data_IF_527504232777
#
_entry.id   IF_527504232777
#
_cell.length_a   1.000
_cell.length_b   1.000
_cell.length_c   1.000
_cell.angle_alpha   90.00
_cell.angle_beta   90.00
_cell.angle_gamma   90.00
#
_symmetry.space_group_name_H-M   'P 1'
#
loop_
_entity.id
_entity.type
_entity.pdbx_description
1 polymer ?
#
# COMPACT_ATOMS: atom_id res chain seq x y z
N UNK A 1 -12.99 19.49 19.64
CA UNK A 1 -13.87 18.41 20.21
C UNK A 1 -13.44 16.83 19.95
N UNK A 2 -13.41 16.14 20.60
CA UNK A 2 -13.29 14.19 20.46
C UNK A 2 -14.67 13.83 20.05
N UNK A 3 -14.80 13.45 18.91
CA UNK A 3 -15.99 12.58 18.97
C UNK A 3 -15.69 11.33 19.74
N UNK A 4 -16.85 11.21 20.10
CA UNK A 4 -17.01 10.03 21.03
C UNK A 4 -17.23 8.90 20.10
N UNK A 5 -16.23 8.38 20.21
CA UNK A 5 -16.00 6.68 19.39
C UNK A 5 -16.98 5.85 20.41
N UNK A 6 -17.76 5.10 20.07
CA UNK A 6 -17.88 4.20 21.04
C UNK A 6 -17.33 3.10 19.94
N UNK A 7 -17.60 1.26 20.41
CA UNK A 7 -17.07 0.11 19.65
C UNK A 7 -18.05 0.02 18.34
N UNK A 8 -19.05 -0.22 18.50
CA UNK A 8 -19.77 -0.05 17.48
C UNK A 8 -19.10 0.81 16.27
N UNK A 9 -19.03 2.16 16.93
CA UNK A 9 -18.52 2.95 15.61
C UNK A 9 -17.21 2.93 15.07
N UNK A 10 -16.39 2.11 16.12
CA UNK A 10 -15.37 1.04 15.28
C UNK A 10 -15.68 0.27 14.81
N UNK A 11 -15.77 -0.77 14.73
CA UNK A 11 -16.21 -2.54 14.51
C UNK A 11 -16.92 -1.54 12.88
N UNK A 12 -17.93 -0.74 12.84
CA UNK A 12 -18.79 -0.43 11.43
C UNK A 12 -17.45 0.48 9.95
N UNK A 13 -16.55 0.66 10.83
CA UNK A 13 -14.78 1.66 9.87
C UNK A 13 -14.91 0.39 8.62
N UNK A 14 -15.56 0.78 7.26
CA UNK A 14 -15.42 -0.19 6.24
C UNK A 14 -13.94 0.61 5.42
N UNK A 15 -13.55 -0.57 5.33
CA UNK A 15 -11.67 0.03 4.98
C UNK A 15 -11.69 0.59 3.48
N UNK A 16 -11.17 1.91 3.63
CA UNK A 16 -10.98 2.38 2.25
C UNK A 16 -10.30 1.81 1.23
N UNK A 17 -10.81 1.00 0.28
CA UNK A 17 -10.78 0.22 -0.82
C UNK A 17 -10.34 1.18 -1.84
N UNK A 18 -9.23 1.74 -2.72
CA UNK A 18 -9.13 1.90 -4.00
C UNK A 18 -9.48 0.90 -5.14
N UNK A 19 -9.80 0.85 -5.94
CA UNK A 19 -9.73 -0.02 -7.11
C UNK A 19 -8.85 0.68 -8.48
N UNK A 20 -8.19 -0.14 -9.29
CA UNK A 20 -7.39 0.37 -9.93
C UNK A 20 -8.40 0.23 -11.80
N UNK A 21 -7.56 1.52 -11.91
CA UNK A 21 -8.69 1.92 -13.13
C UNK A 21 -8.35 0.89 -14.23
N UNK A 22 -7.21 0.07 -14.28
CA UNK A 22 -7.13 -0.41 -15.66
C UNK A 22 -7.25 -1.84 -15.72
N UNK A 23 -7.46 -2.63 -14.13
CA UNK A 23 -7.95 -3.96 -14.20
C UNK A 23 -9.15 -4.48 -13.05
N UNK A 24 -9.52 -3.26 -12.88
CA UNK A 24 -10.77 -2.79 -11.67
C UNK A 24 -10.39 -3.91 -10.45
N UNK A 25 -9.47 -4.39 -10.29
CA UNK A 25 -9.35 -4.78 -8.97
C UNK A 25 -8.88 -4.27 -7.81
N UNK A 26 -9.08 -4.08 -6.02
CA UNK A 26 -8.58 -3.93 -5.61
C UNK A 26 -6.80 -3.57 -5.10
N UNK A 27 -6.64 -2.31 -5.00
CA UNK A 27 -4.72 -1.95 -4.74
C UNK A 27 -5.35 -2.31 -3.54
N UNK A 28 -3.64 -3.16 -3.17
CA UNK A 28 -3.59 -3.66 -1.83
C UNK A 28 -1.82 -2.98 -1.66
N UNK A 29 -1.88 -1.75 -0.87
CA UNK A 29 -0.78 -1.13 -0.53
C UNK A 29 0.29 -2.10 0.25
N UNK A 30 1.63 -2.39 -0.47
CA UNK A 30 2.64 -3.07 0.22
C UNK A 30 3.70 -2.02 0.12
N UNK A 31 4.00 -2.57 1.34
CA UNK A 31 5.81 -1.79 2.19
C UNK A 31 7.24 -2.74 1.33
N UNK A 32 7.56 -1.94 -0.26
CA UNK A 32 8.34 -2.28 -1.24
C UNK A 32 9.58 -1.96 -0.72
N UNK A 33 10.55 -3.33 -0.15
CA UNK A 33 11.88 -2.49 -0.11
C UNK A 33 13.16 -2.28 -1.20
N UNK A 34 13.78 -1.75 -1.86
CA UNK A 34 14.34 -1.67 -3.17
C UNK A 34 15.50 -1.33 -2.26
N UNK A 35 17.06 -2.39 -2.69
CA UNK A 35 18.34 -1.85 -3.03
C UNK A 35 18.48 -0.39 -4.05
N UNK A 36 18.91 0.36 -3.58
CA UNK A 36 19.32 1.59 -4.78
C UNK A 36 20.74 1.60 -3.94
N UNK A 37 21.64 1.71 -5.23
CA UNK A 37 22.80 2.10 -5.03
C UNK A 37 23.44 3.76 -5.45
N UNK A 38 24.56 3.88 -4.22
CA UNK A 38 24.63 5.46 -3.71
C UNK A 38 26.27 5.44 -4.15
N UNK A 39 26.76 6.64 -4.58
CA UNK A 39 27.82 6.67 -4.53
C UNK A 39 28.84 6.21 -3.21
N UNK A 40 28.38 6.16 -1.84
CA UNK A 40 28.78 5.59 -0.91
C UNK A 40 28.76 4.05 -0.67
N UNK A 41 27.74 3.21 -1.26
CA UNK A 41 27.39 2.13 -1.21
C UNK A 41 26.25 1.65 -1.38
N UNK A 42 25.45 0.52 -0.89
CA UNK A 42 24.05 0.00 -0.59
C UNK A 42 23.14 0.48 -0.16
N UNK A 43 21.98 1.02 -0.60
CA UNK A 43 20.94 1.67 0.37
C UNK A 43 19.66 0.53 0.55
N UNK A 44 18.71 0.26 1.42
CA UNK A 44 17.28 0.19 1.13
C UNK A 44 16.70 1.02 1.67
N UNK A 45 15.67 1.32 0.61
CA UNK A 45 15.23 2.73 0.26
C UNK A 45 13.31 1.42 0.54
N UNK A 46 12.45 1.91 1.58
CA UNK A 46 11.26 1.74 1.79
C UNK A 46 10.47 2.51 1.21
N UNK A 47 9.78 2.07 0.54
CA UNK A 47 8.71 3.29 -0.08
C UNK A 47 6.86 1.79 -0.25
N UNK A 48 5.78 2.53 0.29
CA UNK A 48 4.95 2.05 0.08
C UNK A 48 3.90 2.13 -1.25
N UNK A 49 3.70 1.03 -2.29
CA UNK A 49 3.78 0.80 -3.71
C UNK A 49 2.07 -0.15 -3.17
N UNK A 50 1.52 0.61 -4.21
CA UNK A 50 0.25 0.07 -4.56
C UNK A 50 0.03 -1.17 -5.40
N UNK A 51 -0.52 -2.23 -5.27
CA UNK A 51 0.04 -3.47 -6.34
C UNK A 51 -1.43 -3.71 -6.57
N UNK A 52 -1.44 -4.25 -7.75
CA UNK A 52 -2.91 -4.93 -8.45
C UNK A 52 -2.41 -5.91 -9.43
N UNK A 53 -3.13 -6.28 -9.85
CA UNK A 53 -2.50 -7.40 -11.08
C UNK A 53 -1.41 -7.05 -12.30
N UNK A 54 -2.00 -5.43 -12.26
CA UNK A 54 -0.83 -5.27 -13.50
C UNK A 54 0.62 -5.49 -13.34
N UNK A 55 0.41 -4.82 -11.96
CA UNK A 55 2.02 -4.24 -11.89
C UNK A 55 2.45 -5.42 -10.54
N UNK A 56 1.65 -6.32 -10.41
CA UNK A 56 2.35 -7.62 -9.51
C UNK A 56 3.47 -8.53 -10.07
N UNK A 57 3.59 -8.42 -11.47
CA UNK A 57 4.60 -9.13 -11.69
C UNK A 57 5.78 -8.53 -11.82
N UNK A 58 5.59 -7.13 -11.86
CA UNK A 58 6.99 -6.12 -11.29
C UNK A 58 7.87 -5.89 -10.23
N UNK A 59 6.49 -6.14 -9.27
CA UNK A 59 7.09 -5.91 -7.98
C UNK A 59 7.32 -7.64 -7.04
N UNK A 60 6.75 -8.17 -7.40
CA UNK A 60 7.15 -9.83 -6.87
C UNK A 60 7.90 -10.67 -7.75
N UNK A 61 8.44 -10.48 -9.01
CA UNK A 61 9.75 -10.97 -9.94
C UNK A 61 8.26 -12.11 -9.99
#
# INVERSE_FOLDING_TARGET
MAKKQSFADKASKKKHSVNCPVCEQMITYVKYAKAERSDKGWRFRTVNVGVCKCNHAEIYG
#
